data_IF_732444938462
#
_entry.id   IF_732444938462
#
_cell.length_a   1.000
_cell.length_b   1.000
_cell.length_c   1.000
_cell.angle_alpha   90.00
_cell.angle_beta   90.00
_cell.angle_gamma   90.00
#
_symmetry.space_group_name_H-M   'P 1'
#
loop_
_entity.id
_entity.type
_entity.pdbx_description
1 polymer ?
#
# COMPACT_ATOMS: atom_id res chain seq x y z
N UNK A 1 -9.91 -28.90 22.73
CA UNK A 1 -9.08 -27.89 22.42
C UNK A 1 -9.23 -27.36 20.84
N UNK A 2 -9.42 -26.23 20.70
CA UNK A 2 -9.63 -25.41 19.76
C UNK A 2 -8.04 -25.17 19.17
N UNK A 3 -7.42 -25.40 18.07
CA UNK A 3 -6.45 -24.85 17.74
C UNK A 3 -6.26 -23.55 17.13
N UNK A 4 -6.28 -22.80 17.91
CA UNK A 4 -6.56 -20.67 16.90
C UNK A 4 -5.23 -20.86 16.43
N UNK A 5 -5.36 -20.91 15.36
CA UNK A 5 -4.01 -20.44 13.75
C UNK A 5 -4.38 -18.92 13.89
N UNK A 6 -3.34 -18.65 15.02
CA UNK A 6 -3.66 -17.60 14.99
C UNK A 6 -2.44 -16.69 13.39
N UNK A 7 -3.30 -16.03 12.95
CA UNK A 7 -2.56 -15.64 11.56
C UNK A 7 -1.29 -14.78 11.92
N UNK A 8 -0.43 -15.57 11.44
CA UNK A 8 1.30 -14.71 11.35
C UNK A 8 1.05 -13.60 10.46
N UNK A 9 0.75 -12.52 10.74
CA UNK A 9 1.34 -11.26 10.81
C UNK A 9 3.11 -11.18 10.34
N UNK A 10 3.09 -10.95 9.17
CA UNK A 10 4.63 -10.83 8.70
C UNK A 10 5.04 -9.38 8.91
N UNK A 11 5.68 -8.84 9.11
CA UNK A 11 6.32 -7.63 9.70
C UNK A 11 7.49 -7.55 8.81
N UNK A 12 8.04 -7.58 7.12
CA UNK A 12 9.44 -7.19 6.81
C UNK A 12 9.41 -6.17 6.37
N UNK A 13 10.73 -5.25 7.07
CA UNK A 13 10.80 -4.02 6.47
C UNK A 13 11.80 -4.22 5.32
N UNK A 14 12.71 -5.32 4.72
CA UNK A 14 13.58 -5.74 4.13
C UNK A 14 12.92 -5.88 2.61
N UNK A 15 11.88 -5.00 2.10
CA UNK A 15 11.75 -4.99 0.68
C UNK A 15 12.80 -5.19 -0.48
N UNK A 16 12.69 -5.76 -1.65
CA UNK A 16 13.09 -5.44 -2.75
C UNK A 16 13.21 -4.04 -3.17
N UNK A 17 13.98 -3.58 -3.62
CA UNK A 17 13.98 -2.19 -3.65
C UNK A 17 13.18 -2.00 -5.68
N UNK A 18 13.92 -3.06 -5.96
CA UNK A 18 13.60 -3.01 -7.57
C UNK A 18 11.82 -3.50 -7.49
N UNK A 19 11.61 -4.05 -6.65
CA UNK A 19 9.77 -4.81 -6.45
C UNK A 19 9.41 -3.68 -6.98
N UNK A 20 8.09 -3.70 -8.00
CA UNK A 20 6.94 -3.33 -8.27
C UNK A 20 5.85 -3.36 -7.77
N UNK A 21 5.23 -2.59 -7.46
CA UNK A 21 3.91 -2.69 -6.20
C UNK A 21 2.42 -1.71 -7.23
N UNK A 22 2.12 -2.48 -6.71
CA UNK A 22 0.58 -2.38 -7.58
C UNK A 22 -0.28 -1.42 -6.47
N UNK A 23 -0.93 -0.20 -6.59
CA UNK A 23 -2.15 0.09 -5.93
C UNK A 23 -3.31 0.27 -6.92
N UNK A 24 -4.23 -0.50 -6.47
CA UNK A 24 -5.37 -1.50 -7.38
C UNK A 24 -6.89 0.30 -6.89
N UNK A 25 -7.57 0.50 -8.07
CA UNK A 25 -8.26 1.86 -8.49
C UNK A 25 -7.93 2.80 -9.33
N UNK A 26 -8.91 3.34 -9.70
CA UNK A 26 -8.88 4.27 -10.84
C UNK A 26 -8.42 6.03 -9.45
N UNK A 27 -7.87 6.61 -11.07
CA UNK A 27 -7.47 7.96 -10.03
C UNK A 27 -6.87 8.22 -9.06
N UNK A 28 -6.65 9.60 -8.98
CA UNK A 28 -5.55 9.53 -7.62
C UNK A 28 -5.82 9.67 -6.34
N UNK A 29 -5.45 9.31 -5.67
CA UNK A 29 -5.43 9.34 -4.35
C UNK A 29 -6.05 10.86 -3.17
N UNK A 30 -7.00 10.83 -2.94
CA UNK A 30 -7.39 12.17 -2.01
C UNK A 30 -7.27 12.45 -0.48
N UNK A 31 -6.85 13.15 0.30
CA UNK A 31 -6.81 13.35 1.51
C UNK A 31 -8.19 13.00 2.18
N UNK A 32 -9.13 12.87 2.15
CA UNK A 32 -10.30 12.32 2.70
C UNK A 32 -10.07 10.84 2.66
N UNK A 33 -9.85 9.82 1.05
CA UNK A 33 -9.64 8.66 0.76
C UNK A 33 -9.00 7.88 1.98
N UNK A 34 -7.47 8.52 1.99
CA UNK A 34 -6.21 8.52 2.58
C UNK A 34 -6.43 8.03 4.46
N UNK A 35 -7.51 9.59 5.07
CA UNK A 35 -7.36 9.71 5.77
C UNK A 35 -8.44 8.51 6.66
N UNK A 36 -9.46 8.09 6.06
CA UNK A 36 -10.10 7.29 5.78
C UNK A 36 -10.02 5.88 5.94
N UNK A 37 -8.74 6.04 5.50
CA UNK A 37 -8.21 4.42 5.39
C UNK A 37 -7.16 4.24 6.49
N UNK A 38 -6.77 5.73 6.97
CA UNK A 38 -6.09 5.75 8.16
C UNK A 38 -6.59 5.26 9.44
N UNK A 39 -7.96 6.06 9.66
CA UNK A 39 -8.57 6.15 10.59
C UNK A 39 -9.42 4.47 10.65
N UNK A 40 -10.04 3.61 9.73
CA UNK A 40 -9.90 2.14 9.58
C UNK A 40 -8.61 0.99 10.03
N UNK A 41 -7.26 1.64 9.83
CA UNK A 41 -6.55 0.92 10.73
C UNK A 41 -6.49 1.31 11.94
N UNK A 42 -6.47 2.25 12.11
CA UNK A 42 -6.41 3.22 13.65
C UNK A 42 -7.20 2.51 14.53
N UNK A 43 -8.85 2.34 14.10
CA UNK A 43 -9.81 2.18 14.70
C UNK A 43 -10.26 0.35 15.06
N UNK A 44 -9.10 -0.29 14.64
CA UNK A 44 -9.48 -2.08 14.38
C UNK A 44 -8.70 -2.42 15.41
N UNK A 45 -8.32 -2.11 16.32
CA UNK A 45 -6.84 -2.80 17.15
C UNK A 45 -5.74 -3.00 16.22
N UNK A 46 -5.94 -2.87 14.81
CA UNK A 46 -5.18 -3.74 13.47
C UNK A 46 -4.01 -3.51 13.79
N UNK A 47 -3.38 -4.60 13.79
CA UNK A 47 -1.93 -4.76 13.86
C UNK A 47 -1.22 -4.49 12.55
N UNK A 48 -2.18 -4.11 11.50
CA UNK A 48 -1.82 -3.22 9.89
C UNK A 48 -1.41 -1.90 10.14
N UNK A 49 -0.31 -1.22 9.69
CA UNK A 49 0.26 -0.15 9.87
C UNK A 49 -0.99 0.65 9.60
N UNK A 50 -0.50 2.44 9.74
CA UNK A 50 -1.34 3.37 8.93
C UNK A 50 -0.74 3.19 7.72
N UNK A 51 -1.67 2.92 6.43
CA UNK A 51 -0.82 3.28 5.49
C UNK A 51 -2.04 2.46 3.94
N UNK A 52 -1.27 2.34 2.57
CA UNK A 52 -1.91 2.19 1.28
C UNK A 52 -1.60 0.73 1.25
N UNK A 53 -2.36 0.29 1.30
CA UNK A 53 -2.55 -1.46 0.40
C UNK A 53 -2.20 -1.30 -0.89
N UNK A 54 -0.98 -2.26 -0.93
CA UNK A 54 -0.50 -2.57 -2.35
C UNK A 54 -0.49 -3.88 -2.65
N UNK A 55 -0.22 -4.30 -3.55
CA UNK A 55 0.31 -5.71 -4.28
C UNK A 55 1.64 -6.20 -4.72
N UNK A 56 2.71 -7.37 -4.45
CA UNK A 56 3.48 -7.45 -5.57
C UNK A 56 3.20 -8.07 -6.79
N UNK A 57 1.81 -8.45 -7.00
CA UNK A 57 1.33 -9.35 -7.87
C UNK A 57 0.01 -8.51 -8.26
N UNK A 58 0.08 -8.22 -9.83
CA UNK A 58 -0.43 -7.93 -10.28
C UNK A 58 -1.89 -9.20 -11.19
N UNK A 59 -3.42 -9.18 -10.72
CA UNK A 59 -3.99 -10.40 -11.22
C UNK A 59 -4.16 -10.13 -12.25
N UNK A 60 -4.49 -11.18 -13.75
CA UNK A 60 -4.74 -10.88 -14.79
C UNK A 60 -5.97 -9.86 -15.28
N UNK A 61 -7.19 -10.08 -14.60
CA UNK A 61 -8.37 -9.18 -14.31
C UNK A 61 -8.04 -7.67 -14.72
N UNK A 62 -7.13 -7.17 -13.24
CA UNK A 62 -6.87 -6.10 -12.49
C UNK A 62 -5.57 -5.75 -14.26
N UNK A 63 -4.84 -6.34 -14.88
CA UNK A 63 -4.11 -5.93 -16.03
C UNK A 63 -4.78 -5.94 -17.06
N UNK A 64 -6.16 -6.43 -17.15
CA UNK A 64 -6.93 -6.13 -18.53
C UNK A 64 -7.74 -4.93 -18.27
N UNK A 65 -8.48 -4.53 -16.98
CA UNK A 65 -9.00 -3.43 -16.62
C UNK A 65 -8.23 -2.10 -16.80
N UNK A 66 -7.17 -2.11 -16.86
CA UNK A 66 -6.44 -0.90 -16.35
C UNK A 66 -6.38 -0.27 -15.06
N UNK A 67 -6.95 -0.71 -14.02
CA UNK A 67 -7.68 0.02 -13.06
C UNK A 67 -6.29 -0.15 -12.01
N UNK A 68 -5.46 0.26 -12.04
CA UNK A 68 -3.90 0.31 -11.16
C UNK A 68 -3.22 1.25 -11.22
N UNK A 69 -2.24 1.92 -9.99
CA UNK A 69 -0.99 2.71 -10.36
C UNK A 69 0.05 1.42 -10.32
N UNK A 70 1.18 1.96 -10.60
CA UNK A 70 2.52 1.16 -10.03
C UNK A 70 3.45 2.23 -9.09
N UNK A 71 4.47 2.13 -8.89
CA UNK A 71 5.64 2.52 -7.92
C UNK A 71 6.83 1.41 -7.73
N UNK A 72 8.30 1.71 -8.06
CA UNK A 72 8.65 0.58 -7.30
C UNK A 72 9.02 0.92 -6.04
N UNK A 73 9.30 0.47 -4.84
CA UNK A 73 9.78 0.31 -3.69
C UNK A 73 10.86 1.55 -3.58
N UNK A 74 11.79 1.24 -3.98
CA UNK A 74 12.61 2.43 -4.46
C UNK A 74 12.10 3.64 -4.86
N UNK A 75 11.32 3.98 -5.77
CA UNK A 75 10.38 5.02 -6.04
C UNK A 75 9.69 6.10 -5.02
N UNK A 76 8.68 5.33 -4.06
CA UNK A 76 8.32 5.51 -2.53
C UNK A 76 9.47 5.67 -1.63
N UNK A 77 10.18 5.25 -1.55
CA UNK A 77 11.20 5.64 -0.23
C UNK A 77 11.90 6.45 -0.49
N UNK A 78 12.39 7.23 -1.85
CA UNK A 78 12.59 8.23 -2.41
C UNK A 78 11.90 9.58 -1.74
N UNK A 79 10.50 9.26 -2.12
CA UNK A 79 9.60 9.78 -1.96
C UNK A 79 9.01 10.29 -0.91
N UNK A 80 10.20 9.36 0.36
CA UNK A 80 9.89 9.62 1.88
C UNK A 80 8.85 8.67 2.60
N UNK A 81 8.20 7.45 1.43
CA UNK A 81 6.94 6.69 2.04
C UNK A 81 8.31 5.31 2.41
N UNK A 82 7.71 4.55 3.84
CA UNK A 82 7.97 3.50 4.00
C UNK A 82 7.70 2.48 3.56
N UNK A 83 8.31 1.45 3.11
CA UNK A 83 7.26 0.22 2.84
C UNK A 83 7.17 -1.00 3.48
N UNK A 84 6.67 -1.60 3.45
CA UNK A 84 6.46 -2.84 4.67
C UNK A 84 5.62 -4.10 4.14
N UNK A 85 6.30 -5.57 3.84
CA UNK A 85 5.44 -6.23 3.89
C UNK A 85 4.67 -6.86 5.35
N UNK A 86 3.03 -6.80 5.54
CA UNK A 86 2.72 -6.92 5.98
C UNK A 86 1.56 -8.38 5.34
N UNK A 87 0.58 -8.77 6.53
CA UNK A 87 -0.05 -9.67 6.05
C UNK A 87 0.65 -11.10 6.44
N UNK A 88 -0.09 -12.45 5.70
CA UNK A 88 0.62 -13.50 5.80
C UNK A 88 0.49 -13.87 4.14
N UNK A 89 0.20 -12.95 3.29
CA UNK A 89 0.72 -12.77 2.08
C UNK A 89 1.55 -11.90 1.89
N UNK A 90 2.95 -12.95 0.86
CA UNK A 90 3.84 -12.37 1.02
C UNK A 90 3.96 -10.76 -0.42
N UNK A 91 2.46 -11.38 -1.16
CA UNK A 91 2.61 -10.33 -2.27
C UNK A 91 1.84 -9.13 -1.10
N UNK A 92 1.35 -9.07 -0.45
CA UNK A 92 0.85 -7.63 0.39
C UNK A 92 1.61 -6.87 0.96
N UNK A 93 1.76 -5.82 0.78
CA UNK A 93 2.87 -4.53 1.23
C UNK A 93 1.71 -3.82 1.66
N UNK A 94 2.00 -2.26 2.71
CA UNK A 94 1.91 -1.61 3.04
C UNK A 94 2.48 -0.14 2.96
N UNK A 95 2.15 0.92 2.22
CA UNK A 95 3.20 2.06 2.14
C UNK A 95 2.27 2.86 3.64
N UNK A 96 3.02 3.05 4.53
CA UNK A 96 3.11 3.84 5.59
C UNK A 96 3.18 5.16 5.32
N UNK A 97 1.59 5.56 6.14
CA UNK A 97 1.26 6.85 5.52
C UNK A 97 1.48 7.87 7.03
N UNK A 98 2.15 9.02 6.83
CA UNK A 98 2.31 9.94 7.99
C UNK A 98 0.62 10.36 8.80
N UNK A 99 1.31 10.25 10.06
CA UNK A 99 -0.63 10.87 10.74
C UNK A 99 -0.44 12.07 11.26
N UNK A 100 -1.14 13.46 11.20
CA UNK A 100 -2.74 12.94 10.09
C UNK A 100 -1.62 13.11 8.46
N UNK A 101 -2.88 12.32 7.79
CA UNK A 101 -2.48 12.89 6.12
C UNK A 101 -2.48 14.18 5.72
N UNK A 102 -2.08 14.89 4.99
CA UNK A 102 -1.93 15.98 4.53
C UNK A 102 -2.24 15.77 2.82
N UNK A 103 -2.61 16.95 2.47
CA UNK A 103 -2.94 17.62 0.80
C UNK A 103 -0.88 16.72 0.17
N UNK A 104 0.21 17.26 0.80
CA UNK A 104 1.36 17.37 0.00
C UNK A 104 1.96 15.44 -0.01
N UNK A 105 1.24 15.20 1.23
CA UNK A 105 1.18 13.55 1.02
C UNK A 105 0.17 12.59 0.35
N UNK A 106 -0.49 13.26 -0.30
CA UNK A 106 -1.52 12.69 -1.15
C UNK A 106 -1.02 13.05 -2.44
N UNK A 107 -0.32 14.19 -2.71
CA UNK A 107 0.17 14.93 -3.81
C UNK A 107 1.88 14.10 -3.89
N UNK A 108 2.39 13.77 -3.08
CA UNK A 108 3.58 13.23 -3.26
C UNK A 108 3.59 11.55 -3.70
N UNK A 109 2.28 11.02 -3.10
CA UNK A 109 1.94 9.91 -3.19
C UNK A 109 1.67 9.51 -5.01
N UNK A 110 0.40 10.51 -5.73
CA UNK A 110 0.07 10.93 -6.71
C UNK A 110 1.31 10.42 -7.44
N UNK A 111 2.36 11.72 -7.27
CA UNK A 111 3.51 11.69 -7.92
C UNK A 111 4.25 10.41 -8.57
N UNK A 112 4.15 9.68 -7.62
CA UNK A 112 4.83 8.21 -7.48
C UNK A 112 4.30 7.36 -7.95
N UNK A 113 3.03 6.96 -7.93
CA UNK A 113 2.43 6.16 -7.91
C UNK A 113 1.85 6.61 -9.88
N UNK A 114 2.16 5.30 -11.02
CA UNK A 114 2.03 6.00 -11.95
C UNK A 114 1.12 5.13 -12.75
N UNK A 115 0.02 5.77 -13.50
CA UNK A 115 -1.15 5.02 -13.92
C UNK A 115 -0.84 4.33 -15.04
N UNK A 116 -1.69 3.29 -15.80
CA UNK A 116 -0.85 2.97 -17.16
C UNK A 116 -2.09 3.86 -18.11
N UNK A 117 -1.47 5.10 -18.15
CA UNK A 117 -1.80 5.60 -19.25
C UNK A 117 -0.58 5.36 -20.45
N UNK A 118 -0.85 4.49 -21.37
CA UNK A 118 -0.36 4.37 -22.40
C UNK A 118 -1.09 5.10 -23.31
#
# INVERSE_FOLDING_TARGET
>A
MFAGSTPILVHNRDVDPDLTLYRFGKGPETVEGLAADAARAAANDSPFPHGVSTSSHLPSRMKESGDYRTAKVSELEEAGFRVEQTGNRKAHHTIHLPQPVTLDHADALNGVLKGCDL
#
